data_IF_426929917627
#
_entry.id   IF_426929917627
#
_cell.length_a   1.000
_cell.length_b   1.000
_cell.length_c   1.000
_cell.angle_alpha   90.00
_cell.angle_beta   90.00
_cell.angle_gamma   90.00
#
_symmetry.space_group_name_H-M   'P 1'
#
loop_
_entity.id
_entity.type
_entity.pdbx_description
1 polymer ?
#
# COMPACT_ATOMS: atom_id res chain seq x y z
N UNK A 1 7.94 6.08 3.85
CA UNK A 1 7.37 7.33 3.86
C UNK A 1 7.71 8.36 2.40
N UNK A 2 8.76 8.86 2.36
CA UNK A 2 9.04 9.85 1.24
C UNK A 2 8.81 9.23 -0.01
N UNK A 3 9.76 7.57 0.05
CA UNK A 3 9.29 7.30 -1.19
C UNK A 3 8.06 6.70 -1.84
N UNK A 4 7.62 6.52 -1.27
CA UNK A 4 5.51 6.40 -1.37
C UNK A 4 5.21 8.15 -2.19
N UNK A 5 5.87 8.82 -1.49
CA UNK A 5 5.71 10.97 -1.76
C UNK A 5 5.58 10.92 -2.96
N UNK A 6 7.11 10.55 -3.82
CA UNK A 6 7.82 10.60 -4.81
C UNK A 6 7.28 9.79 -6.04
N UNK A 7 5.98 8.77 -5.86
CA UNK A 7 5.11 7.84 -6.51
C UNK A 7 6.10 6.48 -6.89
N UNK A 8 7.34 6.33 -5.45
CA UNK A 8 7.58 4.83 -5.59
C UNK A 8 6.22 3.98 -4.98
N UNK A 9 6.56 2.96 -4.72
CA UNK A 9 6.21 2.37 -3.49
C UNK A 9 6.44 1.72 -2.64
N UNK A 10 6.11 2.21 -1.28
CA UNK A 10 6.44 1.97 -0.13
C UNK A 10 5.61 0.55 0.40
N UNK A 11 7.22 -0.52 0.95
CA UNK A 11 6.25 -1.75 1.62
C UNK A 11 6.47 -1.81 3.28
N UNK A 12 5.52 -1.62 3.93
CA UNK A 12 5.62 -2.05 5.20
C UNK A 12 5.17 -3.37 5.83
N UNK A 13 6.22 -3.94 6.89
CA UNK A 13 5.60 -5.09 6.84
C UNK A 13 5.12 -5.10 8.67
N UNK A 14 4.33 -5.19 9.52
CA UNK A 14 4.52 -5.27 10.59
C UNK A 14 3.14 -6.68 11.00
N UNK A 15 3.27 -6.40 12.40
CA UNK A 15 2.03 -7.83 12.76
C UNK A 15 1.03 -6.97 13.53
N UNK A 16 -0.30 -7.78 13.75
CA UNK A 16 -1.24 -7.04 14.63
C UNK A 16 -2.10 -8.09 14.98
N UNK A 17 -2.15 -8.22 16.82
CA UNK A 17 -2.47 -9.23 17.12
C UNK A 17 -1.64 -10.97 16.91
N UNK A 18 -0.29 -10.57 16.48
CA UNK A 18 0.33 -11.57 16.42
C UNK A 18 0.51 -11.97 14.84
N UNK A 19 -0.85 -11.45 13.74
CA UNK A 19 -1.24 -11.48 12.78
C UNK A 19 -0.16 -11.13 12.18
N UNK A 20 0.40 -11.61 10.97
CA UNK A 20 1.47 -10.97 10.06
C UNK A 20 0.54 -9.57 8.73
N UNK A 21 0.73 -8.65 8.55
CA UNK A 21 0.15 -7.57 7.88
C UNK A 21 1.48 -7.08 6.94
N UNK A 22 0.82 -6.63 5.85
CA UNK A 22 1.78 -5.71 4.55
C UNK A 22 0.84 -4.75 4.93
N UNK A 23 1.29 -3.65 4.49
CA UNK A 23 1.07 -2.21 3.90
C UNK A 23 1.77 -1.76 3.32
N UNK A 24 1.27 -1.90 1.99
CA UNK A 24 1.73 -0.83 0.65
C UNK A 24 0.90 0.61 0.17
N UNK A 25 1.68 1.68 -0.30
CA UNK A 25 1.38 2.98 -0.14
C UNK A 25 2.29 3.45 -1.27
N UNK A 26 1.65 4.20 -2.25
CA UNK A 26 1.89 5.20 -3.01
C UNK A 26 1.37 6.82 -3.76
N UNK A 27 1.83 7.69 -3.94
CA UNK A 27 1.35 8.76 -4.29
C UNK A 27 0.64 8.42 -5.82
N UNK A 28 1.19 7.31 -6.64
CA UNK A 28 0.49 7.07 -7.61
C UNK A 28 -0.31 6.28 -7.48
N UNK A 29 -1.30 6.09 -7.64
CA UNK A 29 -2.60 5.18 -7.90
C UNK A 29 -2.28 3.83 -9.24
N UNK A 30 -1.55 4.38 -9.85
CA UNK A 30 -1.88 3.67 -11.11
C UNK A 30 -0.42 2.44 -10.99
N UNK A 31 0.27 3.11 -10.83
CA UNK A 31 1.66 2.21 -10.31
C UNK A 31 1.36 0.95 -9.09
N UNK A 32 0.18 1.79 -8.09
CA UNK A 32 0.63 0.97 -7.01
C UNK A 32 -1.13 -0.39 -7.58
N UNK A 33 -2.07 0.16 -8.36
CA UNK A 33 -2.93 -0.82 -9.04
C UNK A 33 -1.77 -1.89 -9.87
N UNK A 34 -1.13 -1.51 -10.72
CA UNK A 34 -0.46 -2.26 -11.55
C UNK A 34 0.00 -3.60 -10.59
N UNK A 35 1.02 -3.00 -9.84
CA UNK A 35 1.88 -3.88 -8.36
C UNK A 35 0.54 -5.31 -8.48
N UNK A 36 -0.24 -4.39 -7.80
CA UNK A 36 -1.23 -4.93 -7.11
C UNK A 36 -1.69 -5.86 -8.34
N UNK A 37 -2.28 -5.79 -9.39
CA UNK A 37 -2.54 -6.87 -10.16
C UNK A 37 -1.58 -7.97 -10.23
N UNK A 38 -0.33 -7.80 -10.54
CA UNK A 38 0.95 -8.91 -10.24
C UNK A 38 0.83 -9.46 -8.89
N UNK A 39 0.34 -8.73 -8.13
CA UNK A 39 0.01 -9.58 -6.37
C UNK A 39 -1.31 -10.31 -6.18
N UNK A 40 -2.21 -10.67 -7.65
CA UNK A 40 -3.58 -10.99 -6.98
C UNK A 40 -4.38 -9.71 -6.16
N UNK A 41 -3.88 -8.88 -5.53
CA UNK A 41 -4.58 -7.66 -5.27
C UNK A 41 -5.93 -7.13 -5.98
N UNK A 42 -6.90 -6.91 -5.32
CA UNK A 42 -8.57 -7.14 -6.02
C UNK A 42 -8.07 -5.29 -5.70
N UNK A 43 -8.60 -4.57 -6.86
CA UNK A 43 -8.51 -2.86 -6.88
C UNK A 43 -9.60 -2.26 -6.14
N UNK A 44 -10.91 -2.88 -5.70
CA UNK A 44 -11.79 -2.67 -4.68
C UNK A 44 -11.36 -2.62 -3.21
N UNK A 45 -10.22 -3.12 -3.07
CA UNK A 45 -9.45 -2.98 -1.43
C UNK A 45 -8.38 -1.83 -1.40
N UNK A 46 -8.41 -1.20 -2.07
CA UNK A 46 -7.35 0.28 -2.71
C UNK A 46 -8.33 0.86 -1.74
N UNK A 47 -7.53 1.60 -0.63
CA UNK A 47 -8.04 3.24 -0.03
C UNK A 47 -7.36 4.42 -0.40
N UNK A 48 -8.13 5.17 -0.44
CA UNK A 48 -7.74 6.45 -0.45
C UNK A 48 -7.34 7.39 0.97
N UNK A 49 -6.05 7.76 1.10
CA UNK A 49 -6.05 8.11 2.77
C UNK A 49 -4.46 9.11 2.28
N UNK A 50 -5.08 10.24 2.16
CA UNK A 50 -3.93 11.64 1.35
C UNK A 50 -2.46 10.93 2.39
N UNK A 51 -1.12 11.35 2.31
CA UNK A 51 -0.29 11.38 3.06
C UNK A 51 0.36 12.80 3.48
N UNK A 52 0.76 13.04 4.80
CA UNK A 52 1.28 13.91 4.63
C UNK A 52 2.68 14.43 4.29
N UNK A 53 2.99 15.22 3.29
CA UNK A 53 4.37 15.41 3.07
C UNK A 53 5.08 16.55 4.29
N UNK A 54 6.40 15.42 4.65
CA UNK A 54 7.43 16.08 5.70
C UNK A 54 8.14 17.09 5.66
N UNK A 55 8.47 17.50 4.63
CA UNK A 55 8.74 19.04 4.32
C UNK A 55 8.07 19.88 3.91
N UNK A 56 7.02 19.96 3.47
CA UNK A 56 5.55 21.20 2.87
C UNK A 56 4.49 21.35 4.44
N UNK A 57 4.24 19.92 4.69
CA UNK A 57 3.24 19.76 5.88
C UNK A 57 1.99 19.39 5.15
N UNK A 58 1.68 19.68 3.62
CA UNK A 58 0.91 19.86 2.86
C UNK A 58 0.04 17.92 2.53
N UNK A 59 -0.76 17.33 2.45
CA UNK A 59 -1.22 16.38 2.22
C UNK A 59 -1.29 15.87 0.65
N UNK A 60 -0.66 15.16 0.27
CA UNK A 60 -0.55 14.88 -1.08
C UNK A 60 -1.78 13.28 -1.16
N UNK A 61 -2.16 13.60 -2.20
CA UNK A 61 -2.83 12.25 -2.75
C UNK A 61 -2.39 10.96 -2.10
N UNK A 62 -2.52 9.83 -1.29
CA UNK A 62 -2.74 8.91 -2.08
C UNK A 62 -3.48 7.48 -1.47
N UNK A 63 -2.81 6.48 -2.34
CA UNK A 63 -3.82 5.29 -2.09
C UNK A 63 -2.71 3.99 -1.37
N UNK A 64 -3.66 3.24 -0.64
CA UNK A 64 -2.99 2.18 0.21
C UNK A 64 -3.57 0.96 0.30
N UNK A 65 -2.99 -0.48 0.17
CA UNK A 65 -3.58 -1.93 0.74
C UNK A 65 -3.24 -1.63 2.01
N UNK A 66 -3.76 -2.24 2.77
CA UNK A 66 -3.69 -3.06 4.34
C UNK A 66 -4.35 -4.17 4.16
N UNK A 67 -2.84 -5.72 3.76
CA UNK A 67 -3.16 -6.48 3.78
C UNK A 67 -2.96 -7.63 4.73
N UNK A 68 -3.93 -8.21 5.68
CA UNK A 68 -3.36 -8.77 7.16
C UNK A 68 -4.26 -10.34 7.07
N UNK A 69 -3.84 -11.21 7.42
CA UNK A 69 -4.90 -12.36 8.13
C UNK A 69 -4.80 -13.46 6.92
N UNK A 70 -6.09 -14.08 6.71
CA UNK A 70 -6.13 -15.07 5.61
C UNK A 70 -5.54 -14.36 4.34
N UNK A 71 -6.45 -12.97 4.04
CA UNK A 71 -5.91 -12.13 2.74
C UNK A 71 -4.57 -12.23 2.43
N UNK A 72 -3.21 -12.42 3.23
CA UNK A 72 -1.90 -12.48 2.81
C UNK A 72 -1.95 -13.79 2.25
N UNK A 73 -2.98 -14.81 2.93
CA UNK A 73 -2.62 -16.62 1.92
C UNK A 73 -2.96 -16.28 0.81
N UNK A 74 -4.11 -15.38 0.45
CA UNK A 74 -4.11 -15.10 -0.81
C UNK A 74 -3.74 -14.74 -2.06
N UNK A 75 -2.92 -14.11 -1.69
CA UNK A 75 -1.53 -14.32 -2.64
C UNK A 75 -0.82 -15.24 -2.98
N UNK A 76 -0.40 -15.49 -4.11
CA UNK A 76 0.02 -16.42 -5.24
C UNK A 76 1.02 -15.88 -5.32
N UNK A 77 2.31 -16.81 -5.26
CA UNK A 77 3.66 -16.45 -5.24
C UNK A 77 3.75 -16.77 -7.28
N UNK A 78 3.97 -15.38 -7.63
CA UNK A 78 4.44 -15.65 -9.43
C UNK A 78 5.55 -16.73 -9.31
#
# INVERSE_FOLDING_TARGET
>A
MRFALNGGVWLHRHKIDNEPMVHLVSSDKERLLELGRTLGFQARWLQYKPLKDLDTGIRVPAWHWDVWGEKLKLLKPT
#
